data_IF_621201537645
#
_entry.id   IF_621201537645
#
_cell.length_a   1.000
_cell.length_b   1.000
_cell.length_c   1.000
_cell.angle_alpha   90.00
_cell.angle_beta   90.00
_cell.angle_gamma   90.00
#
_symmetry.space_group_name_H-M   'P 1'
#
loop_
_entity.id
_entity.type
_entity.pdbx_description
1 polymer ?
#
# COMPACT_ATOMS: atom_id res chain seq x y z
N UNK A 1 21.02 9.43 7.73
CA UNK A 1 20.08 9.12 7.05
C UNK A 1 18.97 8.52 7.62
N UNK A 2 17.55 8.55 7.41
CA UNK A 2 16.55 7.70 7.66
C UNK A 2 15.68 6.83 6.71
N UNK A 3 15.31 5.65 7.22
CA UNK A 3 14.65 4.66 5.69
C UNK A 3 13.42 4.18 6.01
N UNK A 4 12.44 4.41 5.24
CA UNK A 4 11.18 3.68 5.47
C UNK A 4 11.04 2.74 4.35
N UNK A 5 10.49 1.62 4.68
CA UNK A 5 10.15 0.27 3.95
C UNK A 5 8.43 0.57 4.04
N UNK A 6 8.05 0.89 2.78
CA UNK A 6 6.39 0.48 2.46
C UNK A 6 6.44 -0.85 1.83
N UNK A 7 5.25 -1.59 2.58
CA UNK A 7 5.05 -3.12 2.39
C UNK A 7 4.10 -3.29 1.91
N UNK A 8 3.57 -3.57 0.48
CA UNK A 8 2.51 -4.31 0.34
C UNK A 8 2.11 -5.39 1.26
N UNK A 9 0.99 -5.51 1.88
CA UNK A 9 0.50 -6.69 2.43
C UNK A 9 0.42 -8.15 1.78
N UNK A 10 0.60 -9.28 2.09
CA UNK A 10 0.57 -10.56 1.90
C UNK A 10 -0.94 -10.75 0.62
N UNK A 11 -0.93 -11.33 -0.02
CA UNK A 11 -1.97 -12.35 -0.54
C UNK A 11 -3.31 -11.97 0.06
N UNK A 12 -4.53 -11.40 -0.09
CA UNK A 12 -5.81 -11.73 1.09
C UNK A 12 -6.72 -13.01 0.13
N UNK A 13 -7.00 -13.21 0.73
CA UNK A 13 -8.05 -14.56 0.58
C UNK A 13 -9.29 -14.08 -0.35
N UNK A 14 -9.05 -14.62 -1.54
CA UNK A 14 -10.51 -14.18 -2.63
C UNK A 14 -11.99 -15.45 -2.18
N UNK A 15 -12.77 -14.88 -2.69
CA UNK A 15 -13.51 -15.82 -2.07
C UNK A 15 -14.37 -16.58 -1.18
N UNK A 16 -13.64 -15.73 0.23
CA UNK A 16 -13.82 -16.20 1.63
C UNK A 16 -14.72 -15.38 1.94
N UNK A 17 -15.66 -15.14 2.47
CA UNK A 17 -16.89 -14.43 3.52
C UNK A 17 -16.25 -12.96 3.87
N UNK A 18 -14.72 -12.98 4.20
CA UNK A 18 -13.77 -11.97 4.79
C UNK A 18 -12.74 -12.23 4.09
N UNK A 19 -13.00 -11.23 2.72
CA UNK A 19 -11.42 -10.90 1.94
C UNK A 19 -10.57 -10.08 2.64
N UNK A 20 -10.83 -9.70 4.16
CA UNK A 20 -9.57 -8.83 4.49
C UNK A 20 -8.97 -9.81 5.50
N UNK A 21 -8.72 -10.90 5.19
CA UNK A 21 -7.83 -12.19 5.36
C UNK A 21 -6.86 -12.29 4.68
N UNK A 22 -5.55 -12.68 5.20
CA UNK A 22 -4.51 -13.27 3.86
C UNK A 22 -4.96 -14.77 4.09
N UNK A 23 -4.49 -15.47 2.72
CA UNK A 23 -4.52 -16.58 2.27
C UNK A 23 -3.08 -17.01 2.94
N UNK A 24 -3.25 -18.67 2.74
CA UNK A 24 -1.76 -19.38 2.93
C UNK A 24 -0.81 -18.80 2.37
N UNK A 25 -0.66 -18.41 0.86
CA UNK A 25 -0.08 -17.61 0.01
C UNK A 25 0.98 -16.17 0.48
N UNK A 26 -0.21 -15.70 1.30
CA UNK A 26 0.09 -14.24 1.89
C UNK A 26 0.74 -14.52 3.24
N UNK A 27 0.54 -15.32 4.03
CA UNK A 27 1.44 -15.60 5.19
C UNK A 27 3.07 -15.91 5.17
N UNK A 28 2.64 -17.24 3.37
CA UNK A 28 4.21 -17.19 3.61
C UNK A 28 5.23 -16.43 2.89
N UNK A 29 4.10 -15.64 1.92
CA UNK A 29 4.77 -14.18 1.49
C UNK A 29 5.28 -13.27 2.25
N UNK A 30 4.31 -12.90 3.64
CA UNK A 30 5.24 -12.35 4.58
C UNK A 30 6.07 -13.09 5.53
N UNK A 31 6.37 -14.38 5.44
CA UNK A 31 7.43 -14.64 6.22
C UNK A 31 8.93 -14.60 5.47
N UNK A 32 8.57 -14.56 4.09
CA UNK A 32 9.81 -14.85 3.22
C UNK A 32 10.22 -13.68 3.22
N UNK A 33 9.20 -12.40 3.01
CA UNK A 33 9.34 -10.73 3.14
C UNK A 33 10.60 -11.12 4.46
N UNK A 34 10.04 -11.65 5.49
CA UNK A 34 10.91 -10.97 7.19
C UNK A 34 12.27 -11.68 6.91
N UNK A 35 12.66 -13.11 7.04
CA UNK A 35 13.71 -13.88 7.08
C UNK A 35 14.67 -12.81 5.45
N UNK A 36 14.27 -12.26 4.27
CA UNK A 36 14.82 -11.65 3.47
C UNK A 36 15.40 -10.47 3.90
N UNK A 37 14.41 -9.73 5.06
CA UNK A 37 14.97 -8.32 5.47
C UNK A 37 15.93 -8.28 6.69
N UNK A 38 15.61 -9.93 7.41
CA UNK A 38 16.64 -9.98 8.46
C UNK A 38 18.23 -10.33 7.88
N UNK A 39 18.36 -11.61 6.74
CA UNK A 39 19.20 -11.44 6.10
C UNK A 39 20.64 -10.38 5.77
N UNK A 40 19.90 -8.96 5.25
CA UNK A 40 19.61 -7.67 5.19
C UNK A 40 20.29 -7.40 6.08
N UNK A 41 20.37 -7.75 7.06
CA UNK A 41 20.78 -7.04 8.65
C UNK A 41 20.15 -5.43 8.53
N UNK A 42 18.31 -5.72 8.63
CA UNK A 42 17.26 -4.66 8.48
C UNK A 42 17.30 -5.00 9.65
N UNK A 43 17.00 -3.82 10.62
CA UNK A 43 16.92 -3.79 12.31
C UNK A 43 15.81 -2.80 12.30
N UNK A 44 14.83 -2.70 12.22
CA UNK A 44 13.86 -1.51 12.19
C UNK A 44 13.43 -1.06 13.29
N UNK A 45 13.89 0.08 13.52
CA UNK A 45 13.31 0.74 15.13
C UNK A 45 11.69 0.84 15.53
N UNK A 46 10.85 1.19 13.98
CA UNK A 46 9.29 1.23 14.38
C UNK A 46 9.22 0.02 12.95
N UNK A 47 7.96 -0.93 13.72
CA UNK A 47 6.98 -1.04 12.39
C UNK A 47 5.48 -0.46 12.58
N UNK A 48 5.39 0.26 11.64
CA UNK A 48 3.73 0.81 11.69
C UNK A 48 2.91 -0.25 10.40
N UNK A 49 1.80 -0.05 11.31
CA UNK A 49 0.47 -0.90 9.82
C UNK A 49 -0.27 -0.34 9.78
N UNK A 50 -1.49 0.00 9.08
CA UNK A 50 -2.16 0.25 8.76
C UNK A 50 -3.41 -0.39 9.79
N UNK A 51 -5.00 -0.04 10.12
CA UNK A 51 -5.52 -1.04 10.66
C UNK A 51 -6.27 -2.14 10.68
N UNK A 52 -5.93 -2.50 8.70
CA UNK A 52 -6.60 -3.38 8.03
C UNK A 52 -6.31 -4.35 8.57
N UNK A 53 -7.22 -5.70 8.70
CA UNK A 53 -6.96 -7.30 8.89
C UNK A 53 -5.35 -8.05 8.19
N UNK A 54 -5.45 -7.75 7.35
CA UNK A 54 -4.85 -8.27 5.89
C UNK A 54 -2.91 -7.38 6.38
N UNK A 55 -3.04 -6.35 6.72
CA UNK A 55 -1.99 -4.87 7.26
C UNK A 55 -1.09 -5.96 8.65
N UNK A 56 -2.36 -6.32 9.60
CA UNK A 56 -1.88 -7.12 11.04
C UNK A 56 -1.44 -8.37 10.56
N UNK A 57 -2.05 -9.02 9.70
CA UNK A 57 -1.49 -10.80 9.22
C UNK A 57 -0.54 -10.51 8.62
N UNK A 58 -0.13 -9.58 7.68
CA UNK A 58 1.08 -9.75 7.31
C UNK A 58 2.31 -8.66 8.02
N UNK A 59 2.44 -8.16 8.67
CA UNK A 59 3.17 -7.45 9.78
C UNK A 59 3.33 -8.58 11.04
N UNK A 60 2.40 -9.53 11.58
CA UNK A 60 2.90 -10.81 12.06
C UNK A 60 3.68 -11.62 11.51
N UNK A 61 3.22 -12.13 10.09
CA UNK A 61 3.80 -12.99 9.52
C UNK A 61 5.15 -12.79 9.27
N UNK A 62 5.43 -11.35 8.81
CA UNK A 62 7.10 -10.34 8.46
C UNK A 62 7.87 -11.16 10.02
N UNK A 63 7.36 -10.08 11.11
CA UNK A 63 8.10 -10.23 11.89
C UNK A 63 8.30 -11.87 12.76
N UNK A 64 7.65 -12.73 12.40
CA UNK A 64 8.37 -14.20 12.87
C UNK A 64 8.78 -14.43 11.55
N UNK A 65 9.08 -14.10 10.56
CA UNK A 65 10.11 -14.88 9.48
C UNK A 65 11.32 -14.27 9.59
N UNK A 66 11.19 -12.84 10.10
CA UNK A 66 12.73 -12.31 10.50
C UNK A 66 13.10 -12.47 11.78
N UNK A 67 12.15 -13.46 13.25
CA UNK A 67 12.65 -13.30 14.73
C UNK A 67 12.75 -12.01 15.10
N UNK A 68 11.78 -10.99 14.57
CA UNK A 68 12.05 -9.43 15.24
C UNK A 68 10.69 -9.72 16.48
N UNK A 69 11.37 -8.52 17.61
CA UNK A 69 10.31 -8.23 18.84
C UNK A 69 10.63 -6.57 18.61
N UNK A 70 9.88 -6.29 17.69
CA UNK A 70 9.99 -4.94 17.21
C UNK A 70 8.54 -4.40 17.91
N UNK A 71 8.58 -3.01 18.24
CA UNK A 71 7.19 -2.57 18.14
C UNK A 71 6.19 -2.30 17.14
N UNK A 72 4.83 -1.90 17.25
CA UNK A 72 4.84 -2.47 16.38
C UNK A 72 3.37 -0.95 16.46
N UNK A 73 3.40 -0.27 15.74
CA UNK A 73 2.37 1.34 15.57
C UNK A 73 1.10 0.80 14.28
N UNK A 74 -0.31 1.61 15.07
CA UNK A 74 -1.16 1.30 14.55
C UNK A 74 -1.37 2.67 13.92
N UNK A 75 -1.45 2.95 12.18
CA UNK A 75 -1.71 4.07 11.49
C UNK A 75 -2.41 4.18 10.43
N UNK A 76 -4.09 4.70 11.09
CA UNK A 76 -5.16 4.60 9.65
C UNK A 76 -4.96 5.16 8.15
N UNK A 77 -3.96 5.65 8.61
CA UNK A 77 -3.28 6.33 7.54
C UNK A 77 -3.24 6.05 6.37
N UNK A 78 -2.51 4.85 6.37
CA UNK A 78 -1.82 3.86 5.44
C UNK A 78 -2.77 2.46 5.22
N UNK A 79 -4.04 2.82 5.84
CA UNK A 79 -5.63 1.96 5.11
C UNK A 79 -5.85 1.94 4.09
N UNK A 80 -6.19 1.07 3.00
CA UNK A 80 -6.54 0.82 1.42
C UNK A 80 -7.89 2.20 1.32
N UNK A 81 -8.27 2.59 0.33
CA UNK A 81 -8.71 3.48 -0.21
C UNK A 81 -10.45 2.10 -0.20
N UNK A 82 -11.79 2.68 -0.34
CA UNK A 82 -12.75 1.84 0.00
C UNK A 82 -13.35 1.39 -1.80
N UNK A 83 -12.63 0.65 -2.52
CA UNK A 83 -12.69 0.60 -3.80
C UNK A 83 -14.22 -0.05 -3.87
N UNK A 84 -14.82 -0.47 -2.82
CA UNK A 84 -16.47 -0.82 -3.42
C UNK A 84 -17.43 0.29 -3.64
N UNK A 85 -17.03 1.38 -2.48
CA UNK A 85 -18.14 2.17 -2.15
C UNK A 85 -17.52 3.62 -3.43
N UNK A 86 -15.82 3.18 -3.76
CA UNK A 86 -15.75 3.60 -5.15
C UNK A 86 -16.30 3.77 -6.53
N UNK A 87 -16.95 2.41 -6.58
CA UNK A 87 -17.52 1.87 -7.63
C UNK A 87 -18.91 1.55 -7.53
N UNK A 88 -19.30 2.18 -5.90
CA UNK A 88 -20.51 1.99 -5.57
C UNK A 88 -21.30 3.49 -5.57
N UNK A 89 -20.25 4.73 -5.91
CA UNK A 89 -20.97 5.40 -6.05
C UNK A 89 -20.71 6.73 -7.79
N UNK A 90 -20.19 5.72 -8.47
CA UNK A 90 -20.43 5.97 -9.75
C UNK A 90 -22.06 5.15 -10.38
N UNK A 91 -22.37 6.44 -11.13
CA UNK A 91 -23.57 6.61 -11.46
C UNK A 91 -24.06 5.49 -12.60
N UNK A 92 -23.11 4.68 -13.43
CA UNK A 92 -23.84 4.11 -14.34
C UNK A 92 -23.23 2.49 -13.97
N UNK A 93 -22.58 2.15 -12.55
CA UNK A 93 -22.76 1.00 -12.03
C UNK A 93 -24.16 -0.12 -12.38
N UNK A 94 -23.79 -0.96 -13.32
CA UNK A 94 -24.77 -1.88 -13.39
C UNK A 94 -25.53 -2.70 -12.31
N UNK A 95 -26.60 -2.54 -11.94
CA UNK A 95 -27.25 -3.62 -11.28
C UNK A 95 -27.12 -4.98 -11.24
N UNK A 96 -26.44 -5.77 -10.59
CA UNK A 96 -26.34 -7.24 -10.74
C UNK A 96 -25.31 -7.64 -10.57
N UNK A 97 -25.28 -9.01 -10.40
CA UNK A 97 -23.89 -9.81 -10.31
C UNK A 97 -23.01 -9.47 -11.72
N UNK A 98 -21.77 -8.89 -11.29
CA UNK A 98 -20.56 -8.60 -12.98
C UNK A 98 -19.90 -9.94 -12.73
N UNK A 99 -19.43 -9.84 -13.53
CA UNK A 99 -18.39 -10.98 -13.98
C UNK A 99 -16.41 -10.15 -13.89
N UNK A 100 -15.73 -11.50 -13.53
CA UNK A 100 -14.55 -10.28 -13.22
C UNK A 100 -14.33 -9.83 -14.29
N UNK A 101 -14.15 -9.07 -15.73
CA UNK A 101 -13.91 -8.28 -17.04
C UNK A 101 -14.88 -7.64 -16.63
N UNK A 102 -16.20 -7.51 -16.35
CA UNK A 102 -17.11 -6.13 -16.26
C UNK A 102 -16.90 -5.60 -15.15
N UNK A 103 -16.49 -5.92 -13.80
CA UNK A 103 -16.57 -5.62 -12.43
C UNK A 103 -15.25 -4.99 -12.94
N UNK A 104 -13.92 -5.24 -13.30
CA UNK A 104 -12.79 -4.66 -13.71
C UNK A 104 -12.59 -3.18 -14.60
N UNK A 105 -14.01 -3.49 -15.82
CA UNK A 105 -14.03 -1.54 -16.64
C UNK A 105 -14.79 -1.09 -15.88
N UNK A 106 -16.13 -1.40 -14.99
CA UNK A 106 -17.00 -0.82 -13.83
C UNK A 106 -15.30 -0.08 -13.19
N UNK A 107 -14.78 -0.79 -12.47
CA UNK A 107 -13.76 -0.30 -11.76
C UNK A 107 -12.77 1.08 -12.06
N UNK A 108 -12.48 0.47 -13.43
CA UNK A 108 -11.32 1.41 -13.94
C UNK A 108 -12.21 3.19 -14.42
N UNK A 109 -13.36 3.05 -14.67
CA UNK A 109 -14.29 4.14 -15.28
C UNK A 109 -14.52 4.96 -13.78
N UNK A 110 -14.71 4.19 -12.57
CA UNK A 110 -15.21 4.55 -11.68
C UNK A 110 -14.13 5.31 -10.78
N UNK A 111 -12.98 4.59 -11.02
CA UNK A 111 -11.68 5.10 -10.05
C UNK A 111 -11.30 6.36 -11.36
N UNK A 112 -11.17 6.54 -12.26
CA UNK A 112 -10.79 7.34 -13.34
C UNK A 112 -11.95 8.61 -12.76
N UNK A 113 -13.00 7.93 -12.57
CA UNK A 113 -14.33 9.62 -11.89
C UNK A 113 -13.77 10.27 -10.70
N UNK A 114 -13.08 9.57 -9.87
CA UNK A 114 -12.55 9.54 -8.15
C UNK A 114 -11.81 10.33 -8.70
N UNK A 115 -10.67 10.21 -9.37
CA UNK A 115 -9.45 10.91 -9.40
C UNK A 115 -9.07 11.99 -9.86
N UNK A 116 -10.23 11.68 -10.96
CA UNK A 116 -10.51 13.07 -11.50
C UNK A 116 -10.79 14.64 -10.55
N UNK A 117 -11.43 14.45 -9.06
CA UNK A 117 -11.92 15.18 -8.07
C UNK A 117 -12.66 16.12 -8.52
N UNK A 118 -13.86 16.01 -9.25
CA UNK A 118 -15.18 16.81 -10.23
C UNK A 118 -16.36 16.54 -9.14
N UNK A 119 -16.20 15.09 -7.95
CA UNK A 119 -17.62 14.76 -7.68
C UNK A 119 -17.22 14.55 -6.18
N UNK A 120 -16.44 14.94 -5.50
CA UNK A 120 -15.83 14.70 -5.00
C UNK A 120 -17.24 14.46 -3.48
N UNK A 121 -18.10 14.73 -3.41
CA UNK A 121 -19.06 15.28 -2.17
C UNK A 121 -19.90 13.37 -2.67
N UNK A 122 -19.53 12.80 -3.86
CA UNK A 122 -20.96 11.83 -4.08
C UNK A 122 -19.64 10.45 -3.15
N UNK A 123 -18.73 10.59 -2.53
CA UNK A 123 -17.78 9.93 -2.13
C UNK A 123 -17.57 9.66 -0.79
N UNK A 124 -17.72 8.55 -0.28
CA UNK A 124 -17.29 8.63 1.74
C UNK A 124 -15.77 9.26 1.93
N UNK A 125 -15.04 8.76 1.23
CA UNK A 125 -13.14 9.70 1.01
C UNK A 125 -13.33 9.84 -0.41
N UNK A 126 -13.43 11.50 -0.10
CA UNK A 126 -12.74 12.18 -2.05
C UNK A 126 -11.39 11.74 -2.18
N UNK A 127 -11.15 11.66 -3.37
CA UNK A 127 -9.11 11.67 -3.99
C UNK A 127 -8.21 12.72 -3.23
N UNK A 128 -9.14 13.50 -2.95
CA UNK A 128 -8.11 14.41 -1.86
C UNK A 128 -8.19 14.30 -0.65
N UNK A 129 -9.25 13.61 0.11
CA UNK A 129 -8.77 12.93 1.20
C UNK A 129 -8.02 12.51 1.48
N UNK A 130 -8.19 11.08 0.64
CA UNK A 130 -7.10 9.91 0.86
C UNK A 130 -5.42 10.44 0.21
N UNK A 131 -5.35 10.97 -0.45
CA UNK A 131 -3.96 11.12 -1.06
C UNK A 131 -3.93 12.48 0.39
N UNK A 132 -4.30 13.05 1.01
CA UNK A 132 -4.07 13.57 1.77
C UNK A 132 -3.73 13.13 3.26
N UNK A 133 -4.42 11.87 3.50
CA UNK A 133 -4.33 11.38 4.96
C UNK A 133 -2.61 10.37 4.30
N UNK A 134 -2.71 10.05 3.39
CA UNK A 134 -1.37 8.93 2.60
C UNK A 134 -0.34 10.26 3.24
N UNK A 135 -0.47 11.41 2.39
CA UNK A 135 0.84 12.23 2.46
C UNK A 135 1.09 12.38 4.05
N UNK A 136 0.14 12.95 4.77
CA UNK A 136 0.51 13.22 6.61
C UNK A 136 0.92 11.68 6.81
N UNK A 137 0.14 10.34 6.59
CA UNK A 137 0.89 9.50 7.47
C UNK A 137 2.69 9.23 6.71
N UNK A 138 3.08 9.38 5.73
CA UNK A 138 4.35 9.33 4.92
C UNK A 138 5.24 9.82 5.87
N UNK A 139 4.52 11.50 5.86
CA UNK A 139 5.50 12.48 6.95
C UNK A 139 6.13 11.89 8.43
N UNK A 140 4.86 11.47 8.61
CA UNK A 140 4.87 10.95 9.99
C UNK A 140 6.06 10.12 10.36
N UNK A 141 6.02 8.86 9.42
CA UNK A 141 6.40 7.81 9.47
C UNK A 141 8.35 7.87 8.44
N UNK A 142 8.48 8.95 8.05
CA UNK A 142 9.58 9.89 7.91
C UNK A 142 10.68 10.51 9.12
N UNK A 143 9.05 11.33 9.86
CA UNK A 143 9.79 11.44 11.29
C UNK A 143 10.52 10.88 12.27
N UNK A 144 9.46 9.73 11.93
CA UNK A 144 9.73 8.40 12.85
C UNK A 144 11.43 7.31 12.53
N UNK A 145 11.77 7.91 11.18
CA UNK A 145 12.72 7.28 10.87
C UNK A 145 13.96 7.87 11.30
N UNK A 146 13.73 8.96 11.51
CA UNK A 146 14.98 10.32 12.13
C UNK A 146 16.22 9.60 11.57
N UNK A 147 17.49 10.43 12.22
CA UNK A 147 18.47 9.42 11.41
C UNK A 147 19.36 8.47 11.85
N UNK A 148 19.65 7.64 11.45
CA UNK A 148 19.76 6.05 11.54
C UNK A 148 18.73 5.03 11.24
N UNK A 149 17.69 5.72 11.92
CA UNK A 149 16.51 4.60 12.04
C UNK A 149 16.06 4.04 10.88
N UNK A 150 15.23 3.43 10.94
CA UNK A 150 14.13 2.35 9.87
C UNK A 150 13.01 2.49 10.37
N UNK A 151 12.29 3.00 9.42
CA UNK A 151 10.56 2.08 10.04
C UNK A 151 9.92 1.30 8.95
N UNK A 152 9.44 0.47 9.35
CA UNK A 152 8.55 -0.36 8.10
C UNK A 152 7.48 -0.39 8.80
N UNK A 153 6.42 -0.21 7.19
CA UNK A 153 5.27 0.55 6.93
C UNK A 153 4.34 -0.94 6.52
N UNK A 154 3.76 -1.37 6.80
CA UNK A 154 2.60 -2.56 5.98
C UNK A 154 1.24 -1.77 5.73
N UNK A 155 1.10 -1.92 4.13
CA UNK A 155 0.03 -1.32 3.81
C UNK A 155 -0.39 -2.07 2.85
N UNK A 156 -1.03 -0.94 2.07
CA UNK A 156 -2.08 -1.53 0.75
C UNK A 156 -1.35 -0.59 -0.57
N UNK A 157 -1.55 -1.08 -2.16
CA UNK A 157 -1.13 -1.02 -3.06
C UNK A 157 -1.49 0.62 -2.96
N UNK A 158 -2.72 0.84 -3.20
CA UNK A 158 -2.98 2.41 -3.35
C UNK A 158 -2.36 3.09 -2.52
N UNK A 159 -2.16 3.22 -1.30
CA UNK A 159 -1.00 4.33 -0.28
C UNK A 159 -0.02 4.19 -0.99
N UNK A 160 0.75 2.88 -1.26
CA UNK A 160 2.13 2.72 -1.41
C UNK A 160 2.19 3.49 -2.70
N UNK A 161 1.58 3.42 -4.16
CA UNK A 161 1.21 4.51 -4.78
C UNK A 161 1.53 5.64 -4.99
N UNK A 162 0.58 6.04 -3.57
CA UNK A 162 0.28 7.42 -3.76
C UNK A 162 1.51 8.29 -3.25
N UNK A 163 2.27 7.57 -2.03
CA UNK A 163 3.11 8.10 -1.47
C UNK A 163 4.21 7.99 -2.65
N UNK A 164 4.42 7.19 -3.44
CA UNK A 164 5.86 7.11 -4.41
C UNK A 164 5.22 7.52 -5.48
N UNK A 165 3.61 8.21 -6.10
CA UNK A 165 3.46 9.13 -7.24
C UNK A 165 4.23 10.77 -6.28
N UNK A 166 3.77 11.07 -5.47
CA UNK A 166 4.38 12.01 -4.70
C UNK A 166 5.61 12.54 -4.78
N UNK A 167 6.68 12.02 -4.36
CA UNK A 167 7.93 11.23 -3.92
C UNK A 167 8.65 11.32 -5.57
N UNK A 168 8.13 10.54 -6.53
CA UNK A 168 8.71 11.00 -7.98
C UNK A 168 8.81 12.06 -8.78
N UNK A 169 7.52 12.77 -8.42
CA UNK A 169 7.39 13.96 -9.25
C UNK A 169 6.69 14.98 -8.33
N UNK A 170 7.09 15.64 -6.90
CA UNK A 170 6.60 16.42 -6.28
C UNK A 170 5.30 17.63 -6.65
N UNK A 171 5.91 18.28 -7.65
CA UNK A 171 5.21 19.37 -8.47
C UNK A 171 4.15 19.07 -9.48
N UNK A 172 3.58 17.25 -9.48
CA UNK A 172 2.72 17.21 -10.72
C UNK A 172 1.38 18.13 -9.98
N UNK A 173 0.46 18.35 -11.13
CA UNK A 173 -1.07 18.56 -11.10
C UNK A 173 -1.89 17.20 -10.69
N UNK A 174 -2.46 17.64 -10.11
CA UNK A 174 -3.94 17.14 -10.03
C UNK A 174 -4.00 14.99 -11.08
N UNK A 175 -4.10 16.27 -12.19
CA UNK A 175 -4.42 14.89 -13.41
C UNK A 175 -2.67 13.80 -13.58
N UNK A 176 -1.49 14.64 -13.05
CA UNK A 176 -0.66 13.93 -13.81
C UNK A 176 0.32 13.18 -12.74
N UNK A 177 -0.37 13.47 -11.25
CA UNK A 177 -0.26 12.70 -9.95
C UNK A 177 -1.55 11.31 -10.24
N UNK A 178 -2.94 11.53 -10.46
CA UNK A 178 -3.87 10.78 -10.90
C UNK A 178 -3.00 9.41 -11.71
N UNK A 179 -2.77 10.16 -12.89
CA UNK A 179 -1.99 9.31 -14.06
C UNK A 179 -1.26 8.39 -13.18
N UNK A 180 -0.06 9.12 -12.75
CA UNK A 180 0.85 8.89 -11.94
C UNK A 180 0.82 7.50 -10.52
N UNK A 181 -0.14 7.81 -10.36
CA UNK A 181 -0.64 6.74 -9.08
C UNK A 181 -1.57 5.58 -9.65
N UNK A 182 -2.19 5.65 -11.35
CA UNK A 182 -2.88 4.54 -11.39
C UNK A 182 -1.59 3.62 -12.26
N UNK A 183 -0.49 3.83 -12.55
CA UNK A 183 0.29 3.42 -13.62
C UNK A 183 1.28 2.70 -12.24
N UNK A 184 1.08 3.20 -11.05
CA UNK A 184 2.20 2.64 -10.02
C UNK A 184 1.34 1.51 -9.57
N UNK A 185 -0.02 1.89 -8.94
CA UNK A 185 -0.86 1.15 -8.07
C UNK A 185 -1.26 -0.23 -8.82
N UNK A 186 -1.49 0.05 -10.45
CA UNK A 186 -1.70 -1.71 -10.65
C UNK A 186 -0.47 -2.45 -10.62
N UNK A 187 0.76 -2.16 -10.89
CA UNK A 187 2.07 -3.42 -10.88
C UNK A 187 2.76 -3.98 -9.35
N UNK A 188 1.75 -3.00 -8.23
CA UNK A 188 2.30 -3.44 -7.12
C UNK A 188 2.53 -5.43 -6.56
N UNK A 189 3.42 -5.37 -5.97
CA UNK A 189 3.37 -6.90 -5.94
C UNK A 189 2.80 -7.11 -4.57
N UNK A 190 1.67 -8.57 -4.37
CA UNK A 190 2.30 -8.59 -2.70
C UNK A 190 3.55 -8.55 -1.69
N UNK A 191 3.53 -8.17 -0.79
CA UNK A 191 4.62 -8.59 -0.05
C UNK A 191 5.92 -7.45 -0.67
N UNK A 192 5.67 -6.88 -1.82
CA UNK A 192 6.86 -5.99 -2.22
C UNK A 192 6.80 -4.98 -1.26
N UNK A 193 8.47 -4.84 -1.27
CA UNK A 193 8.82 -3.42 -0.73
C UNK A 193 9.03 -2.30 -1.54
N UNK A 194 8.84 -0.86 -1.25
CA UNK A 194 9.12 0.17 -1.94
C UNK A 194 9.84 0.98 -0.60
N UNK A 195 11.29 1.47 -1.10
CA UNK A 195 12.02 2.20 -0.21
C UNK A 195 12.14 3.71 -0.52
N UNK A 196 12.00 4.32 0.36
CA UNK A 196 12.48 5.64 0.68
C UNK A 196 13.22 6.28 2.32
N UNK A 197 14.42 6.96 1.21
CA UNK A 197 15.71 7.64 1.70
C UNK A 197 15.05 9.08 2.82
N UNK A 198 15.22 9.26 3.86
CA UNK A 198 14.77 10.22 4.21
C UNK A 198 16.32 11.00 4.67
N UNK A 199 16.97 12.25 4.37
CA UNK A 199 17.83 13.19 3.78
C UNK A 199 17.29 14.44 4.61
N UNK A 200 18.51 15.56 4.79
CA UNK A 200 18.46 16.66 5.02
C UNK A 200 17.23 17.64 3.91
N UNK A 201 17.07 17.22 3.01
CA UNK A 201 16.63 17.65 1.70
C UNK A 201 15.07 17.29 1.84
N UNK A 202 14.85 16.18 2.73
CA UNK A 202 13.37 15.21 2.60
C UNK A 202 13.46 13.93 2.04
N UNK A 203 12.33 13.40 2.06
CA UNK A 203 12.28 11.98 1.47
C UNK A 203 12.39 11.79 -0.18
N UNK A 204 13.04 11.13 -0.25
CA UNK A 204 13.12 10.31 -1.88
C UNK A 204 12.93 9.13 -2.13
N UNK A 205 11.98 8.93 -3.13
CA UNK A 205 11.66 7.67 -3.61
C UNK A 205 12.65 6.70 -4.27
N UNK A 206 13.90 5.65 -3.32
CA UNK A 206 15.14 4.96 -3.66
C UNK A 206 14.75 4.18 -4.50
N UNK A 207 13.76 2.87 -4.64
CA UNK A 207 13.07 1.54 -4.97
C UNK A 207 11.78 1.80 -5.13
N UNK A 208 11.08 1.00 -6.29
CA UNK A 208 9.90 0.77 -6.18
C UNK A 208 9.08 -0.64 -6.36
N UNK A 209 8.69 -1.15 -5.38
CA UNK A 209 8.17 -1.98 -5.67
C UNK A 209 9.08 -3.63 -5.67
N UNK A 210 10.69 -3.69 -4.78
CA UNK A 210 11.36 -4.72 -4.84
C UNK A 210 10.62 -5.72 -4.65
N UNK A 211 11.01 -6.92 -5.20
CA UNK A 211 10.42 -8.20 -4.31
C UNK A 211 10.95 -9.22 -4.95
N UNK A 212 12.62 -9.44 -4.64
CA UNK A 212 13.40 -10.60 -4.72
C UNK A 212 13.54 -11.80 -3.93
N UNK A 213 12.53 -11.79 -2.90
CA UNK A 213 12.35 -12.82 -1.92
C UNK A 213 11.04 -13.44 -2.79
N UNK A 214 10.07 -13.01 -3.74
CA UNK A 214 9.07 -14.16 -3.92
C UNK A 214 9.42 -14.41 -5.77
N UNK A 215 9.25 -16.01 -5.58
CA UNK A 215 9.50 -16.54 -7.12
C UNK A 215 8.51 -17.59 -7.22
N UNK A 216 8.65 -18.15 -8.31
CA UNK A 216 6.74 -18.74 -8.82
C UNK A 216 5.51 -18.67 -8.63
N UNK A 217 5.06 -19.44 -7.80
CA UNK A 217 4.17 -19.54 -6.86
C UNK A 217 3.57 -18.54 -5.80
N UNK A 218 4.62 -17.86 -5.22
CA UNK A 218 4.50 -17.09 -4.57
C UNK A 218 4.51 -15.46 -5.17
N UNK A 219 4.88 -15.84 -6.03
CA UNK A 219 4.33 -14.04 -6.98
C UNK A 219 3.51 -13.82 -7.29
N UNK A 220 2.49 -12.51 -6.63
CA UNK A 220 1.19 -12.53 -6.64
C UNK A 220 0.97 -11.26 -6.42
N UNK A 221 0.13 -10.36 -7.65
CA UNK A 221 -0.24 -9.26 -7.69
C UNK A 221 -1.61 -8.83 -7.67
N UNK A 222 -2.41 -9.55 -6.98
CA UNK A 222 -3.94 -9.15 -6.41
C UNK A 222 -3.46 -10.69 -4.84
#
# INVERSE_FOLDING_TARGET
>A
MGVVLLVRHGQASFGSDDYDVLSETGWEQGRLLGAWLADRAVNPTLVVRGDMRRHRETAEAMLAGAGWSAHVEVDPGWDEFDHLGVVGAHPETPTGELDRREFQRVFEVATERWTAGLHDGDYPESWPGFTGRVRTALDRSCAQAGPGGTVVVVSSGGPIAAASAALVDPGADDAAYARLWNRLNTVVVNSSVTRVVVGSTGPRLLTFNEHPHLEGETLTYR
#
